data_IF_172974071146
#
_entry.id   IF_172974071146
#
_cell.length_a   1.000
_cell.length_b   1.000
_cell.length_c   1.000
_cell.angle_alpha   90.00
_cell.angle_beta   90.00
_cell.angle_gamma   90.00
#
_symmetry.space_group_name_H-M   'P 1'
#
loop_
_entity.id
_entity.type
_entity.pdbx_description
1 polymer ?
#
# COMPACT_ATOMS: atom_id res chain seq x y z
N UNK A 1 -3.68 -2.76 -0.05
CA UNK A 1 -4.81 -3.69 0.21
C UNK A 1 -4.68 -4.93 -0.52
N UNK A 2 -4.29 -5.23 -2.06
CA UNK A 2 -4.19 -6.27 -2.73
C UNK A 2 -3.73 -7.17 -1.89
N UNK A 3 -3.12 -7.33 -1.13
CA UNK A 3 -1.81 -8.73 -0.42
C UNK A 3 -2.77 -9.46 -0.04
N UNK A 4 -3.49 -9.43 1.57
CA UNK A 4 -4.43 -10.30 2.71
C UNK A 4 -5.61 -10.51 2.00
N UNK A 5 -6.27 -9.29 1.13
CA UNK A 5 -7.66 -9.46 0.87
C UNK A 5 -7.71 -10.35 -0.14
N UNK A 6 -7.18 -10.41 -1.02
CA UNK A 6 -7.47 -11.99 -2.18
C UNK A 6 -7.77 -12.97 -1.65
N UNK A 7 -6.79 -12.90 -0.66
CA UNK A 7 -6.16 -14.69 0.28
C UNK A 7 -7.48 -15.23 0.76
N UNK A 8 -8.41 -15.72 0.00
CA UNK A 8 -9.53 -16.52 0.68
C UNK A 8 -9.13 -17.35 1.31
N UNK A 9 -8.25 -17.33 2.22
CA UNK A 9 -7.48 -18.66 2.77
C UNK A 9 -8.60 -18.62 4.28
N UNK A 10 -9.39 -19.27 4.11
CA UNK A 10 -10.19 -19.61 5.63
C UNK A 10 -8.96 -21.04 6.13
N UNK A 11 -8.12 -20.53 6.59
CA UNK A 11 -7.24 -20.92 7.70
C UNK A 11 -8.51 -20.72 8.52
N UNK A 12 -9.09 -22.19 9.28
CA UNK A 12 -9.43 -22.50 10.72
C UNK A 12 -9.55 -21.73 11.60
N UNK A 13 -8.61 -20.47 11.95
CA UNK A 13 -7.97 -20.08 12.87
C UNK A 13 -7.67 -18.92 12.27
N UNK A 14 -8.11 -17.87 11.23
CA UNK A 14 -7.73 -16.76 10.77
C UNK A 14 -8.85 -15.56 9.39
N UNK A 15 -10.24 -15.66 10.78
CA UNK A 15 -11.24 -14.63 9.87
C UNK A 15 -10.82 -13.86 8.83
N UNK A 16 -11.59 -13.41 7.51
CA UNK A 16 -11.45 -12.19 6.88
C UNK A 16 -11.34 -10.64 7.18
N UNK A 17 -12.44 -11.04 8.59
CA UNK A 17 -12.79 -9.26 9.56
C UNK A 17 -11.15 -9.22 9.97
N UNK A 18 -10.36 -9.45 10.62
CA UNK A 18 -8.97 -9.63 10.66
C UNK A 18 -8.17 -9.19 10.29
N UNK A 19 -8.30 -9.82 8.96
CA UNK A 19 -7.35 -8.90 8.09
C UNK A 19 -7.84 -7.48 7.74
N UNK A 20 -8.73 -7.51 7.15
CA UNK A 20 -10.08 -6.26 7.03
C UNK A 20 -9.67 -5.15 8.13
N UNK A 21 -9.43 -5.52 9.13
CA UNK A 21 -9.48 -4.83 10.61
C UNK A 21 -8.44 -4.42 10.65
N UNK A 22 -7.28 -5.24 10.62
CA UNK A 22 -5.70 -5.17 10.97
C UNK A 22 -5.06 -3.96 9.48
N UNK A 23 -5.69 -4.14 8.46
CA UNK A 23 -5.21 -3.29 7.45
C UNK A 23 -5.94 -1.56 7.79
N UNK A 24 -7.15 -1.98 7.97
CA UNK A 24 -7.71 -0.30 8.77
C UNK A 24 -7.14 0.32 9.29
N UNK A 25 -6.74 -0.71 10.89
CA UNK A 25 -6.24 -0.22 11.88
C UNK A 25 -4.52 0.06 11.27
N UNK A 26 -4.07 -0.72 10.61
CA UNK A 26 -2.43 -0.17 10.07
C UNK A 26 -2.43 1.11 9.53
N UNK A 27 -3.37 1.10 8.48
CA UNK A 27 -3.54 2.14 7.42
C UNK A 27 -3.63 3.62 8.69
N UNK A 28 -4.72 3.42 9.36
CA UNK A 28 -4.61 4.67 10.31
C UNK A 28 -3.73 5.26 11.26
N UNK A 29 -3.08 4.19 11.59
CA UNK A 29 -1.40 4.17 12.08
C UNK A 29 -0.64 4.55 11.33
N UNK A 30 -0.54 4.23 9.67
CA UNK A 30 0.54 4.96 8.97
C UNK A 30 -0.09 6.49 8.55
N UNK A 31 -1.16 7.06 8.74
CA UNK A 31 -1.29 7.84 8.34
C UNK A 31 -0.91 9.02 9.55
N UNK A 32 -1.51 8.50 11.12
CA UNK A 32 -1.27 9.34 11.88
C UNK A 32 0.05 9.57 12.14
N UNK A 33 1.21 8.73 11.85
CA UNK A 33 2.79 8.43 11.83
C UNK A 33 3.30 9.58 10.96
N UNK A 34 2.69 9.68 9.86
CA UNK A 34 2.87 9.74 8.50
C UNK A 34 2.84 11.84 8.64
N UNK A 35 1.29 12.33 9.06
CA UNK A 35 1.25 13.31 9.73
C UNK A 35 2.26 14.15 10.79
N UNK A 36 2.63 12.95 11.86
CA UNK A 36 3.42 13.46 12.83
C UNK A 36 4.56 13.59 12.36
N UNK A 37 5.25 12.49 11.27
CA UNK A 37 6.56 12.42 10.63
C UNK A 37 6.79 14.11 10.01
N UNK A 38 5.91 14.43 8.99
CA UNK A 38 5.99 15.88 8.14
C UNK A 38 5.73 16.77 9.43
N UNK A 39 5.05 16.89 10.20
CA UNK A 39 5.10 18.15 10.90
C UNK A 39 6.20 18.14 11.75
N UNK A 40 6.94 17.36 12.30
CA UNK A 40 8.11 17.41 13.25
C UNK A 40 9.40 18.00 12.04
N UNK A 41 8.84 17.25 10.70
CA UNK A 41 10.61 17.50 9.84
C UNK A 41 10.15 19.30 9.30
N UNK A 42 8.97 19.61 9.16
CA UNK A 42 8.76 20.62 8.67
C UNK A 42 9.17 21.95 9.96
N UNK A 43 8.61 21.40 11.37
CA UNK A 43 8.69 22.36 11.97
C UNK A 43 10.27 22.51 13.08
N UNK A 44 11.27 21.62 12.27
CA UNK A 44 12.42 21.08 12.82
C UNK A 44 13.26 22.39 12.30
N UNK A 45 13.84 23.06 13.05
CA UNK A 45 14.56 24.23 12.91
C UNK A 45 16.29 24.27 12.66
N UNK A 46 16.59 23.26 12.59
CA UNK A 46 18.23 22.55 12.02
C UNK A 46 17.92 22.79 10.50
N UNK A 47 16.71 22.58 9.96
CA UNK A 47 16.48 22.18 8.41
C UNK A 47 15.81 23.21 7.82
N UNK A 48 14.97 23.74 8.48
CA UNK A 48 14.19 25.68 7.78
C UNK A 48 13.82 25.04 6.40
N UNK A 49 13.08 23.84 6.50
CA UNK A 49 12.11 23.50 5.16
C UNK A 49 11.37 24.07 4.57
N UNK A 50 10.54 24.51 5.61
CA UNK A 50 8.94 25.15 5.31
C UNK A 50 7.95 24.51 4.67
N UNK A 51 6.81 24.73 4.60
CA UNK A 51 5.71 24.31 4.08
C UNK A 51 5.87 23.76 2.78
N UNK A 52 6.27 24.22 2.07
CA UNK A 52 6.27 24.47 0.18
C UNK A 52 7.36 22.88 -0.17
N UNK A 53 8.57 22.50 0.88
CA UNK A 53 8.97 21.29 0.60
C UNK A 53 8.20 19.95 0.76
N UNK A 54 7.13 20.18 2.09
CA UNK A 54 6.51 19.45 2.23
C UNK A 54 5.44 18.99 0.79
N UNK A 55 4.76 19.93 0.21
CA UNK A 55 3.82 19.71 -0.78
C UNK A 55 4.35 19.88 -2.43
N UNK A 56 5.35 20.29 -2.81
CA UNK A 56 5.83 20.34 -3.67
C UNK A 56 7.86 19.76 -4.00
N UNK A 57 6.97 19.09 -4.60
CA UNK A 57 8.42 17.73 -4.72
C UNK A 57 9.59 17.94 -5.37
N UNK A 58 10.93 18.43 -4.96
CA UNK A 58 12.13 18.99 -5.55
C UNK A 58 12.08 20.67 -5.49
N UNK A 59 11.41 20.93 -4.41
CA UNK A 59 11.26 22.84 -4.11
C UNK A 59 12.52 23.07 -3.61
N UNK A 60 13.03 21.91 -2.49
CA UNK A 60 14.10 22.18 -1.37
C UNK A 60 15.58 21.80 -2.02
N UNK A 61 16.27 23.05 -2.29
CA UNK A 61 17.89 22.78 -1.90
C UNK A 61 18.46 22.07 -0.83
N UNK A 62 17.13 21.77 0.36
CA UNK A 62 18.26 20.92 0.72
C UNK A 62 18.05 19.41 0.68
N UNK A 63 19.07 18.43 0.36
CA UNK A 63 18.46 16.72 -0.20
C UNK A 63 17.53 16.91 -0.81
N UNK A 64 17.67 17.41 -2.17
CA UNK A 64 16.55 17.49 -2.87
C UNK A 64 15.76 16.58 -3.67
N UNK A 65 16.77 15.46 -3.77
CA UNK A 65 16.17 14.18 -4.44
C UNK A 65 15.43 13.65 -3.33
N UNK A 66 16.06 13.12 -2.41
CA UNK A 66 15.78 12.55 -0.98
C UNK A 66 14.21 13.25 -0.70
N UNK A 67 14.25 14.23 -0.52
CA UNK A 67 12.89 15.18 0.37
C UNK A 67 11.68 15.26 -1.37
N UNK A 68 12.17 15.31 -2.36
CA UNK A 68 11.53 14.90 -3.39
C UNK A 68 10.39 13.23 -3.42
N UNK A 69 11.20 12.73 -3.24
CA UNK A 69 10.94 11.09 -3.29
C UNK A 69 9.95 10.65 -1.97
N UNK A 70 9.96 11.96 -0.78
CA UNK A 70 9.25 11.58 0.13
C UNK A 70 8.24 12.78 0.00
N UNK A 71 7.78 13.72 -0.61
CA UNK A 71 6.84 14.23 -1.20
C UNK A 71 6.18 13.24 -2.15
N UNK A 72 6.70 12.68 -3.56
CA UNK A 72 6.29 11.69 -4.10
C UNK A 72 5.45 10.63 -3.25
N UNK A 73 6.08 10.26 -2.66
CA UNK A 73 5.52 9.51 -2.42
C UNK A 73 4.18 9.39 -1.01
N UNK A 74 4.02 10.58 -0.31
CA UNK A 74 2.84 11.65 0.30
C UNK A 74 1.52 11.40 -0.98
N UNK A 75 2.14 11.99 -1.89
CA UNK A 75 1.21 12.52 -3.21
C UNK A 75 0.41 11.49 -3.59
N UNK A 76 1.26 10.12 -3.77
CA UNK A 76 1.00 8.91 -4.29
C UNK A 76 -0.35 8.41 -2.94
N UNK A 77 0.22 8.43 -1.81
CA UNK A 77 -0.58 7.94 -0.55
C UNK A 77 -1.91 8.82 -0.32
N UNK A 78 -1.50 10.04 -0.60
CA UNK A 78 -2.56 11.00 -0.40
C UNK A 78 -3.80 10.44 -2.04
N UNK A 79 -3.18 10.63 -2.76
CA UNK A 79 -4.57 9.92 -3.76
C UNK A 79 -4.83 9.30 -4.07
N UNK A 80 -4.16 7.83 -2.95
CA UNK A 80 -5.08 6.64 -2.75
C UNK A 80 -6.46 6.75 -1.80
N UNK A 81 -5.76 7.86 -0.20
CA UNK A 81 -7.22 7.73 0.47
C UNK A 81 -7.81 8.58 -0.06
N UNK A 82 -7.85 9.16 -0.40
CA UNK A 82 -8.78 10.15 -1.17
C UNK A 82 -9.48 9.70 -2.15
N UNK A 83 -9.60 8.46 -3.33
CA UNK A 83 -9.69 7.77 -4.19
C UNK A 83 -10.54 6.24 -2.99
N UNK A 84 -9.86 6.09 -2.45
CA UNK A 84 -10.52 5.38 -1.13
C UNK A 84 -11.69 5.73 -0.47
N UNK A 85 -11.92 6.59 0.09
CA UNK A 85 -12.83 7.52 0.44
C UNK A 85 -14.17 7.57 -0.06
N UNK A 86 -14.05 8.14 -1.49
CA UNK A 86 -14.58 8.70 -3.07
C UNK A 86 -14.86 7.36 -3.76
N UNK A 87 -14.59 5.75 -3.30
CA UNK A 87 -14.69 4.66 -4.08
C UNK A 87 -15.74 4.63 -4.58
N UNK A 88 -16.93 5.10 -3.85
CA UNK A 88 -18.62 4.85 -3.84
C UNK A 88 -19.34 5.68 -5.67
N UNK A 89 -18.43 6.92 -5.96
CA UNK A 89 -18.71 7.85 -6.60
C UNK A 89 -17.32 7.04 -8.11
N UNK A 90 -16.79 6.94 -7.98
CA UNK A 90 -15.18 6.34 -9.07
C UNK A 90 -15.49 5.39 -9.66
N UNK A 91 -16.43 4.70 -9.06
CA UNK A 91 -16.44 3.30 -9.08
C UNK A 91 -15.09 1.97 -9.08
N UNK A 92 -15.60 1.24 -9.23
CA UNK A 92 -14.74 0.20 -8.78
C UNK A 92 -12.87 -0.42 -9.29
N UNK A 93 -13.29 0.00 -10.66
CA UNK A 93 -11.94 0.23 -11.50
C UNK A 93 -10.87 1.21 -11.52
N UNK A 94 -11.69 2.17 -11.53
CA UNK A 94 -10.63 3.46 -11.43
C UNK A 94 -10.16 3.56 -9.61
N UNK A 95 -10.63 3.64 -8.77
CA UNK A 95 -10.64 2.83 -7.27
C UNK A 95 -9.10 2.03 -7.38
N UNK A 96 -9.54 0.86 -8.08
CA UNK A 96 -8.45 -0.63 -7.92
C UNK A 96 -6.92 -0.06 -8.43
N UNK A 97 -7.02 0.77 -9.65
CA UNK A 97 -6.46 1.41 -10.68
C UNK A 97 -5.16 2.08 -10.00
N UNK A 98 -6.03 3.17 -9.12
CA UNK A 98 -5.20 4.02 -7.97
C UNK A 98 -4.28 3.63 -7.03
N UNK A 99 -5.69 2.31 -6.29
CA UNK A 99 -5.07 1.76 -5.23
C UNK A 99 -3.50 0.50 -5.42
N UNK A 100 -3.48 0.51 -6.54
CA UNK A 100 -2.14 -0.32 -6.92
C UNK A 100 -0.94 0.63 -7.23
N UNK A 101 -1.30 2.29 -7.26
CA UNK A 101 -0.16 3.04 -6.81
C UNK A 101 0.66 2.59 -5.11
N UNK A 102 -0.16 2.11 -4.40
CA UNK A 102 0.67 1.37 -3.58
C UNK A 102 1.48 0.54 -3.55
N UNK A 103 1.56 0.21 -4.74
CA UNK A 103 2.84 -0.69 -4.40
C UNK A 103 4.31 0.23 -4.87
N UNK A 104 3.91 0.88 -5.66
CA UNK A 104 4.70 2.43 -6.09
C UNK A 104 5.02 3.23 -5.17
N UNK A 105 4.29 4.14 -3.72
CA UNK A 105 4.84 4.72 -2.94
C UNK A 105 5.29 4.07 -1.99
N UNK A 106 5.51 2.87 -1.57
CA UNK A 106 5.51 2.18 -0.50
C UNK A 106 7.31 1.96 -0.60
N UNK A 107 7.94 1.52 -1.81
CA UNK A 107 9.54 1.71 -2.57
C UNK A 107 10.07 2.86 -2.00
N UNK A 108 9.35 3.96 -2.81
CA UNK A 108 9.60 5.19 -3.08
C UNK A 108 10.08 5.68 -1.83
N UNK A 109 9.04 5.52 -0.62
CA UNK A 109 9.10 5.80 0.84
C UNK A 109 10.73 5.19 1.65
N UNK A 110 10.17 3.68 1.46
CA UNK A 110 11.52 2.81 2.05
C UNK A 110 13.39 4.15 1.13
N UNK A 111 12.84 4.14 0.22
CA UNK A 111 14.50 5.15 -0.48
C UNK A 111 14.60 5.90 -0.17
N UNK A 112 13.17 7.14 -0.16
CA UNK A 112 13.33 7.97 0.56
C UNK A 112 13.94 8.04 1.94
N UNK A 113 13.59 7.09 3.25
CA UNK A 113 13.94 7.18 4.30
C UNK A 113 15.46 6.60 4.77
N UNK A 114 15.67 5.71 3.68
CA UNK A 114 17.43 5.63 3.79
C UNK A 114 18.82 6.79 3.29
N UNK A 115 17.72 8.23 2.14
CA UNK A 115 18.95 8.75 1.48
C UNK A 115 18.06 10.21 2.89
N UNK A 116 17.41 10.27 3.53
CA UNK A 116 16.63 11.34 4.36
C UNK A 116 17.83 11.31 5.62
N UNK A 117 17.32 10.14 6.59
CA UNK A 117 18.04 9.31 7.73
C UNK A 117 19.18 9.99 8.25
N UNK A 118 19.37 10.32 9.44
CA UNK A 118 20.86 10.46 9.47
C UNK A 118 21.34 9.46 10.34
N UNK A 119 20.31 8.00 11.29
CA UNK A 119 20.68 6.63 11.70
C UNK A 119 20.27 6.21 10.56
N UNK A 120 19.64 6.07 8.97
CA UNK A 120 19.62 5.23 8.15
C UNK A 120 20.51 3.77 8.34
N UNK A 121 21.38 3.98 8.63
CA UNK A 121 22.70 3.29 8.54
C UNK A 121 22.42 2.53 10.45
N UNK A 122 21.96 2.99 11.41
CA UNK A 122 21.69 2.02 12.46
C UNK A 122 21.02 0.65 12.41
N UNK A 123 21.64 -0.21 13.27
CA UNK A 123 21.53 -1.80 13.18
C UNK A 123 19.66 -1.65 13.38
N UNK A 124 19.42 -0.84 14.17
CA UNK A 124 17.65 -1.00 14.64
C UNK A 124 17.29 -0.89 13.64
N UNK A 125 17.61 0.29 12.87
CA UNK A 125 16.43 0.43 11.89
C UNK A 125 16.40 -0.40 10.34
N UNK A 126 17.95 -0.58 9.98
CA UNK A 126 17.96 -1.88 9.13
C UNK A 126 17.10 -3.11 9.42
N UNK A 127 17.09 -4.41 10.84
CA UNK A 127 16.80 -4.69 11.10
C UNK A 127 15.33 -4.62 10.92
N UNK A 128 14.36 -3.48 11.31
CA UNK A 128 12.99 -3.19 11.22
C UNK A 128 12.69 -2.76 9.85
N UNK A 129 13.66 -2.48 8.89
CA UNK A 129 13.31 -1.85 7.70
C UNK A 129 13.07 -3.61 6.93
N UNK A 130 14.44 -4.77 7.24
CA UNK A 130 14.30 -5.90 6.71
C UNK A 130 13.17 -6.73 6.72
N UNK A 131 12.91 -6.71 8.56
CA UNK A 131 12.18 -7.54 8.79
C UNK A 131 10.46 -6.98 8.06
N UNK A 132 10.21 -5.58 7.53
CA UNK A 132 9.14 -5.44 6.94
C UNK A 132 9.04 -5.42 5.93
N UNK A 133 10.19 -5.41 4.97
CA UNK A 133 10.50 -5.98 3.48
C UNK A 133 10.31 -7.32 3.28
N UNK A 134 10.99 -7.99 4.17
CA UNK A 134 10.70 -9.52 4.60
C UNK A 134 9.20 -9.90 4.17
N UNK A 135 7.92 -9.53 5.62
CA UNK A 135 7.12 -9.54 5.50
C UNK A 135 6.20 -9.23 4.34
N UNK A 136 6.42 -8.45 3.85
CA UNK A 136 5.71 -7.65 2.85
C UNK A 136 6.09 -8.34 1.82
N UNK A 137 7.37 -9.03 1.17
CA UNK A 137 7.74 -10.51 0.56
C UNK A 137 6.91 -11.41 0.61
N UNK A 138 7.07 -12.09 1.92
CA UNK A 138 6.31 -13.45 1.80
C UNK A 138 5.20 -13.52 1.95
N UNK A 139 3.89 -12.18 2.24
CA UNK A 139 3.18 -11.91 2.25
C UNK A 139 2.59 -11.95 0.26
N UNK A 140 3.39 -11.40 -0.56
CA UNK A 140 3.16 -11.06 -1.71
C UNK A 140 3.39 -12.45 -2.48
N UNK A 141 4.62 -13.18 -2.18
CA UNK A 141 4.80 -14.72 -2.91
C UNK A 141 3.80 -15.54 -2.55
N UNK A 142 3.33 -15.60 -1.19
CA UNK A 142 2.17 -16.06 -0.83
C UNK A 142 0.98 -16.10 -1.84
N UNK A 143 0.72 -15.05 -2.02
CA UNK A 143 -0.44 -14.62 -2.98
C UNK A 143 -0.08 -14.96 -4.25
N UNK A 144 0.85 -15.36 -5.03
CA UNK A 144 1.43 -15.52 -5.93
C UNK A 144 1.29 -17.03 -6.28
N UNK A 145 1.89 -17.73 -4.90
CA UNK A 145 1.55 -19.12 -4.89
C UNK A 145 0.27 -19.59 -4.89
N UNK A 146 -0.72 -18.96 -3.60
CA UNK A 146 -1.91 -19.38 -3.96
C UNK A 146 -2.67 -18.50 -4.58
N UNK A 147 -3.22 -19.07 -6.09
CA UNK A 147 -3.76 -18.57 -6.80
C UNK A 147 -5.28 -18.61 -6.69
N UNK A 148 -6.13 -18.07 -7.38
CA UNK A 148 -7.60 -17.98 -6.91
C UNK A 148 -7.97 -18.90 -7.28
N UNK A 149 -8.14 -19.64 -5.94
CA UNK A 149 -9.27 -20.89 -5.73
C UNK A 149 -10.59 -20.32 -5.57
N UNK A 150 -11.34 -20.15 -7.06
CA UNK A 150 -12.87 -19.62 -6.89
C UNK A 150 -13.29 -21.14 -7.19
N UNK A 151 -14.12 -21.62 -5.67
CA UNK A 151 -14.42 -22.80 -5.39
C UNK A 151 -15.95 -22.62 -6.35
N UNK A 152 -16.52 -21.43 -7.18
CA UNK A 152 -17.18 -21.34 -7.87
C UNK A 152 -17.15 -21.54 -9.01
N UNK A 153 -15.15 -21.73 -9.15
CA UNK A 153 -15.14 -21.87 -11.01
C UNK A 153 -15.92 -23.41 -11.47
N UNK A 154 -15.72 -24.57 -10.86
CA UNK A 154 -15.95 -25.61 -11.23
C UNK A 154 -17.43 -25.69 -11.47
N UNK A 155 -18.57 -25.25 -11.00
CA UNK A 155 -20.08 -24.88 -10.88
C UNK A 155 -20.58 -23.77 -11.89
N UNK A 156 -19.64 -23.19 -12.20
CA UNK A 156 -19.74 -21.91 -13.01
C UNK A 156 -19.24 -22.40 -14.45
N UNK A 157 -18.11 -23.14 -14.66
CA UNK A 157 -18.10 -24.21 -16.01
C UNK A 157 -19.20 -24.75 -16.17
N UNK A 158 -19.73 -25.68 -15.10
CA UNK A 158 -20.63 -27.36 -15.52
C UNK A 158 -21.78 -26.58 -15.57
N UNK A 159 -22.28 -24.98 -15.15
CA UNK A 159 -23.67 -24.51 -16.23
C UNK A 159 -23.72 -24.15 -16.63
N UNK A 160 -22.44 -23.38 -17.25
CA UNK A 160 -22.44 -22.52 -18.61
C UNK A 160 -22.33 -24.33 -19.96
N UNK A 161 -21.61 -24.78 -19.60
CA UNK A 161 -21.69 -26.20 -20.60
C UNK A 161 -23.51 -26.43 -20.11
N UNK A 162 -24.17 -26.66 -19.34
CA UNK A 162 -25.15 -27.31 -18.92
C UNK A 162 -26.32 -26.41 -19.86
N UNK A 163 -25.77 -25.28 -20.00
CA UNK A 163 -26.60 -24.58 -20.94
C UNK A 163 -26.35 -24.37 -22.28
N UNK A 164 -25.32 -24.23 -22.44
CA UNK A 164 -24.97 -24.30 -24.40
C UNK A 164 -25.32 -25.93 -24.59
N UNK A 165 -25.25 -26.67 -23.86
CA UNK A 165 -25.88 -28.22 -24.16
C UNK A 165 -27.65 -28.08 -24.30
N UNK A 166 -28.17 -27.30 -24.07
CA UNK A 166 -29.50 -27.17 -23.83
C UNK A 166 -30.07 -26.37 -25.45
N UNK A 167 -28.88 -25.50 -25.79
CA UNK A 167 -28.95 -24.63 -26.98
C UNK A 167 -28.90 -25.31 -28.65
N UNK A 168 -28.67 -26.40 -27.99
CA UNK A 168 -28.14 -27.55 -29.72
C UNK A 168 -29.15 -27.84 -29.95
N UNK A 169 -29.49 -27.81 -31.21
CA UNK A 169 -31.15 -28.57 -31.45
C UNK A 169 -30.51 -30.71 -31.45
#
# INVERSE_FOLDING_TARGET
>A
MGILSALRVQSTGWPRFLTTGLHRNLALMTLVFLALHIVTAVIDPFTNLGWGAALIPFSSHYRTLWLGLGVVAFELLLAIVVTSLLRNLIGHYAWRAIHWLTYASWPIAVVHGFGTGTDAWSAWLIVVTAACIAAVGTAALYRMLTGSTDPLASPRTEFRAGVQRRELP
#
